data_IF_751123462104
#
_entry.id   IF_751123462104
#
_cell.length_a   1.000
_cell.length_b   1.000
_cell.length_c   1.000
_cell.angle_alpha   90.00
_cell.angle_beta   90.00
_cell.angle_gamma   90.00
#
_symmetry.space_group_name_H-M   'P 1'
#
loop_
_entity.id
_entity.type
_entity.pdbx_description
1 polymer ?
#
# COMPACT_ATOMS: atom_id res chain seq x y z
N UNK A 1 -1.18 -4.09 22.99
CA UNK A 1 -0.67 -4.49 21.89
C UNK A 1 -0.67 -3.72 20.52
N UNK A 2 -0.08 -3.18 20.09
CA UNK A 2 -0.21 -2.15 18.60
C UNK A 2 0.29 -2.93 18.14
N UNK A 3 0.12 -4.17 17.06
CA UNK A 3 0.97 -4.37 16.00
C UNK A 3 0.72 -3.60 14.86
N UNK A 4 2.09 -3.01 14.31
CA UNK A 4 1.75 -1.95 12.96
C UNK A 4 2.39 -2.80 11.64
N UNK A 5 1.81 -2.55 10.36
CA UNK A 5 2.31 -3.54 9.71
C UNK A 5 2.30 -2.11 8.75
N UNK A 6 3.73 -2.20 8.16
CA UNK A 6 4.39 -1.47 7.10
C UNK A 6 4.79 -1.97 5.78
N UNK A 7 4.05 -1.71 4.95
CA UNK A 7 4.18 -1.70 3.79
C UNK A 7 5.14 -1.04 2.69
N UNK A 8 6.55 -1.23 2.16
CA UNK A 8 6.91 -0.78 0.81
C UNK A 8 6.94 -1.35 -0.06
N UNK A 9 6.12 -0.40 -1.40
CA UNK A 9 6.45 -0.96 -2.65
C UNK A 9 7.59 -0.84 -3.74
N UNK A 10 7.95 -1.32 -4.62
CA UNK A 10 9.02 -0.67 -5.07
C UNK A 10 9.00 -1.51 -6.68
N UNK A 11 8.90 -0.73 -7.84
CA UNK A 11 8.32 -1.39 -8.97
C UNK A 11 9.52 -0.25 -9.75
N UNK A 12 9.60 -0.44 -11.37
CA UNK A 12 10.08 0.51 -12.73
C UNK A 12 8.83 1.02 -12.94
N UNK A 13 7.75 0.15 -12.84
CA UNK A 13 6.89 1.02 -13.77
C UNK A 13 5.32 1.37 -12.58
N UNK A 14 5.33 3.03 -12.74
CA UNK A 14 4.19 3.49 -11.46
C UNK A 14 3.06 3.19 -11.68
N UNK A 15 2.32 2.40 -13.01
CA UNK A 15 1.36 1.77 -13.30
C UNK A 15 0.95 0.31 -12.61
N UNK A 16 2.06 -0.11 -12.85
CA UNK A 16 1.94 -1.32 -11.92
C UNK A 16 2.01 -1.33 -10.54
N UNK A 17 2.82 -0.57 -9.75
CA UNK A 17 2.95 -0.09 -8.35
C UNK A 17 1.42 0.46 -7.60
N UNK A 18 0.56 1.28 -8.49
CA UNK A 18 -0.57 2.17 -8.26
C UNK A 18 -1.74 0.36 -8.14
N UNK A 19 -1.23 -0.05 -9.15
CA UNK A 19 -2.83 -0.86 -9.60
C UNK A 19 -2.70 -2.30 -8.07
N UNK A 20 -0.95 -2.81 -8.03
CA UNK A 20 -1.10 -3.20 -6.62
C UNK A 20 -1.51 -2.27 -5.48
N UNK A 21 -1.27 -1.48 -5.20
CA UNK A 21 -1.50 -0.49 -3.77
C UNK A 21 -2.41 -0.34 -4.27
N UNK A 22 -3.54 -0.19 -4.90
CA UNK A 22 -5.02 -0.11 -4.71
C UNK A 22 -5.87 -1.26 -4.42
N UNK A 23 -5.31 -2.80 -5.00
CA UNK A 23 -5.69 -3.99 -4.56
C UNK A 23 -5.74 -4.41 -2.83
N UNK A 24 -4.62 -4.11 -2.65
CA UNK A 24 -3.71 -3.76 -1.18
C UNK A 24 -4.93 -3.40 -0.41
N UNK A 25 -5.29 -2.18 -0.50
CA UNK A 25 -5.72 -0.77 0.34
C UNK A 25 -7.52 -1.61 0.14
N UNK A 26 -7.50 -2.11 -0.84
CA UNK A 26 -9.22 -2.57 -1.11
C UNK A 26 -9.16 -3.78 -0.20
N UNK A 27 -8.41 -5.02 -0.06
CA UNK A 27 -8.37 -6.09 0.37
C UNK A 27 -8.09 -6.07 1.96
N UNK A 28 -7.57 -4.87 2.54
CA UNK A 28 -6.95 -4.93 3.88
C UNK A 28 -8.69 -3.84 4.38
N UNK A 29 -8.82 -3.62 3.81
CA UNK A 29 -10.55 -2.19 4.05
C UNK A 29 -11.34 -3.80 4.68
N UNK A 30 -11.55 -4.29 3.49
CA UNK A 30 -12.39 -5.41 3.36
C UNK A 30 -12.18 -6.39 4.56
N UNK A 31 -10.99 -6.65 5.22
CA UNK A 31 -10.63 -7.16 6.23
C UNK A 31 -10.91 -6.62 7.91
N UNK A 32 -11.38 -5.45 7.57
CA UNK A 32 -11.48 -4.33 8.56
C UNK A 32 -10.44 -3.93 9.63
N UNK A 33 -9.38 -3.78 8.39
CA UNK A 33 -8.15 -2.83 9.19
C UNK A 33 -7.82 -2.22 9.06
N UNK A 34 -7.47 -0.78 9.48
CA UNK A 34 -7.35 0.82 9.29
C UNK A 34 -5.93 0.92 8.64
N UNK A 35 -6.17 1.39 7.19
CA UNK A 35 -4.84 1.71 6.51
C UNK A 35 -4.49 3.34 6.68
N UNK A 36 -3.72 3.68 7.19
CA UNK A 36 -3.31 4.64 7.00
C UNK A 36 -2.49 4.62 5.31
N UNK A 37 -2.84 5.76 4.46
CA UNK A 37 -2.78 6.21 3.04
C UNK A 37 -1.54 5.58 2.23
N UNK A 38 -1.61 5.66 1.12
CA UNK A 38 -0.37 5.09 0.40
C UNK A 38 0.65 6.60 0.34
N UNK A 39 1.76 6.52 0.78
CA UNK A 39 2.66 7.84 0.66
C UNK A 39 3.30 7.30 -0.65
N UNK A 40 3.41 8.51 -1.38
CA UNK A 40 3.72 8.30 -2.78
C UNK A 40 5.53 8.96 -2.26
N UNK A 41 6.62 8.38 -2.41
CA UNK A 41 8.32 8.56 -2.55
C UNK A 41 8.65 8.66 -3.91
N UNK A 42 9.40 10.16 -3.35
CA UNK A 42 10.56 10.36 -5.20
C UNK A 42 10.94 8.92 -5.43
N UNK A 43 11.00 9.20 -6.74
CA UNK A 43 11.69 7.84 -7.67
C UNK A 43 13.14 8.41 -7.35
N UNK A 44 13.84 7.20 -7.77
CA UNK A 44 15.32 7.60 -7.75
C UNK A 44 15.53 7.10 -9.12
#
# INVERSE_FOLDING_TARGET
>A
MNQKIRIKLRSYDHNLVDKSTEKIVKTVRNSGAVVTGPIPLPTE
#
